data_IF_328076711661
#
_entry.id   IF_328076711661
#
_cell.length_a   1.000
_cell.length_b   1.000
_cell.length_c   1.000
_cell.angle_alpha   90.00
_cell.angle_beta   90.00
_cell.angle_gamma   90.00
#
_symmetry.space_group_name_H-M   'P 1'
#
loop_
_entity.id
_entity.type
_entity.pdbx_description
1 polymer ?
#
# COMPACT_ATOMS: atom_id res chain seq x y z
N UNK A 1 0.27 -9.94 -12.22
CA UNK A 1 0.96 -10.70 -11.47
C UNK A 1 1.17 -12.44 -11.35
N UNK A 2 0.43 -13.03 -11.70
CA UNK A 2 0.26 -14.58 -12.01
C UNK A 2 1.29 -14.84 -13.12
N UNK A 3 0.81 -14.12 -14.36
CA UNK A 3 0.99 -14.12 -16.09
C UNK A 3 2.59 -13.70 -16.05
N UNK A 4 3.09 -12.81 -14.88
CA UNK A 4 4.21 -12.67 -15.32
C UNK A 4 5.40 -13.16 -14.66
N UNK A 5 5.37 -13.90 -13.20
CA UNK A 5 5.72 -15.13 -13.12
C UNK A 5 5.78 -16.64 -14.13
N UNK A 6 4.76 -17.14 -14.39
CA UNK A 6 4.19 -17.85 -15.50
C UNK A 6 5.09 -17.43 -16.73
N UNK A 7 5.56 -16.30 -17.21
CA UNK A 7 6.63 -15.81 -18.27
C UNK A 7 7.94 -15.93 -18.01
N UNK A 8 8.24 -16.50 -16.78
CA UNK A 8 9.51 -16.59 -16.17
C UNK A 8 10.29 -15.43 -16.23
N UNK A 9 9.59 -14.08 -15.35
CA UNK A 9 9.98 -12.90 -14.95
C UNK A 9 10.34 -13.08 -13.66
N UNK A 10 11.64 -13.73 -13.47
CA UNK A 10 12.04 -13.97 -12.26
C UNK A 10 13.59 -13.74 -11.56
N UNK A 11 14.18 -13.23 -12.75
CA UNK A 11 15.72 -12.65 -12.09
C UNK A 11 15.62 -11.21 -11.12
N UNK A 12 16.30 -11.17 -10.16
CA UNK A 12 16.94 -9.84 -10.00
C UNK A 12 17.14 -8.55 -10.65
N UNK A 13 16.75 -7.34 -11.03
CA UNK A 13 17.08 -6.29 -11.86
C UNK A 13 17.84 -5.14 -10.81
N UNK A 14 19.08 -5.11 -10.77
CA UNK A 14 19.76 -4.14 -10.31
C UNK A 14 19.46 -2.52 -10.55
N UNK A 15 18.68 -2.00 -9.59
CA UNK A 15 18.34 -0.95 -9.74
C UNK A 15 19.09 0.32 -8.81
N UNK A 16 19.27 1.02 -9.34
CA UNK A 16 19.95 2.33 -8.45
C UNK A 16 20.14 2.39 -7.39
N UNK A 17 19.14 1.88 -6.43
CA UNK A 17 19.42 2.27 -5.07
C UNK A 17 18.28 1.46 -3.96
N UNK A 18 18.28 0.06 -4.86
CA UNK A 18 17.48 -1.00 -3.79
C UNK A 18 17.51 -2.74 -5.03
N UNK A 19 17.12 -3.13 -4.33
CA UNK A 19 17.58 -4.38 -4.52
C UNK A 19 16.17 -5.55 -4.46
N UNK A 20 15.46 -4.87 -5.13
CA UNK A 20 14.20 -5.41 -4.93
C UNK A 20 13.77 -6.46 -6.40
N UNK A 21 12.70 -7.79 -5.97
CA UNK A 21 13.03 -8.85 -7.22
C UNK A 21 12.13 -7.99 -8.16
N UNK A 22 12.47 -8.54 -9.60
CA UNK A 22 11.46 -8.11 -10.92
C UNK A 22 10.25 -8.35 -10.28
N UNK A 23 10.12 -9.42 -10.39
CA UNK A 23 8.59 -9.67 -9.75
C UNK A 23 7.71 -9.13 -9.78
N UNK A 24 7.91 -7.85 -8.43
CA UNK A 24 7.51 -7.09 -7.89
C UNK A 24 6.94 -5.64 -9.07
N UNK A 25 8.25 -5.33 -9.67
CA UNK A 25 8.13 -4.20 -10.36
C UNK A 25 7.06 -3.55 -11.25
N UNK A 26 6.26 -4.38 -12.01
CA UNK A 26 4.87 -3.92 -12.75
C UNK A 26 3.84 -3.59 -11.14
N UNK A 27 4.09 -3.84 -10.08
CA UNK A 27 3.03 -3.48 -8.69
C UNK A 27 3.40 -1.68 -8.50
N UNK A 28 4.81 -1.95 -8.26
CA UNK A 28 5.64 -0.91 -8.20
C UNK A 28 5.50 0.44 -9.06
N UNK A 29 5.49 -0.03 -10.34
CA UNK A 29 4.95 1.15 -11.17
C UNK A 29 3.51 1.15 -11.75
N UNK A 30 2.80 0.52 -11.26
CA UNK A 30 1.27 0.12 -11.35
C UNK A 30 0.80 1.29 -9.82
N UNK A 31 1.46 1.58 -9.02
CA UNK A 31 1.47 2.03 -8.03
C UNK A 31 2.26 3.34 -8.02
N UNK A 32 3.27 4.00 -8.79
CA UNK A 32 3.48 4.91 -8.90
C UNK A 32 3.23 5.51 -9.83
N UNK A 33 1.79 4.91 -10.80
CA UNK A 33 1.69 5.62 -12.14
C UNK A 33 0.48 6.42 -11.49
N UNK A 34 -0.49 5.25 -11.03
CA UNK A 34 -2.16 5.67 -9.85
C UNK A 34 -1.89 6.98 -9.08
N UNK A 35 -0.57 6.95 -8.28
CA UNK A 35 -0.53 7.92 -7.16
C UNK A 35 0.12 9.39 -8.29
N UNK A 36 0.75 9.19 -9.10
CA UNK A 36 1.21 10.37 -9.67
C UNK A 36 0.76 10.96 -10.63
N UNK A 37 -0.31 10.31 -11.30
CA UNK A 37 -1.71 10.61 -12.17
C UNK A 37 -2.66 11.67 -11.34
N UNK A 38 -3.07 11.20 -10.11
CA UNK A 38 -3.91 11.76 -8.89
C UNK A 38 -3.21 13.20 -8.57
N UNK A 39 -1.34 13.37 -8.60
CA UNK A 39 -0.60 14.14 -8.00
C UNK A 39 -0.18 15.75 -9.33
N UNK A 40 -1.06 15.06 -10.55
CA UNK A 40 -0.71 16.00 -11.25
C UNK A 40 -1.93 17.18 -11.26
N UNK A 41 -2.97 17.14 -10.49
CA UNK A 41 -4.47 18.22 -10.18
C UNK A 41 -4.59 17.90 -11.83
N UNK A 42 -4.87 17.00 -12.71
CA UNK A 42 -5.29 17.46 -13.89
C UNK A 42 -6.76 16.44 -14.16
N UNK A 43 -7.70 16.39 -13.23
CA UNK A 43 -9.10 15.71 -12.88
C UNK A 43 -8.70 14.16 -12.56
N UNK A 44 -7.93 13.59 -12.80
CA UNK A 44 -7.30 12.32 -12.25
C UNK A 44 -7.83 12.84 -10.89
N UNK A 45 -8.32 11.31 -10.04
CA UNK A 45 -8.62 11.53 -8.74
C UNK A 45 -8.58 10.33 -8.10
N UNK A 46 -8.28 9.99 -6.67
CA UNK A 46 -8.66 8.55 -5.67
C UNK A 46 -10.13 7.87 -5.95
N UNK A 47 -11.03 9.03 -6.87
CA UNK A 47 -12.07 8.52 -7.07
C UNK A 47 -12.26 7.41 -8.09
N UNK A 48 -11.54 7.70 -9.20
CA UNK A 48 -11.40 7.17 -10.38
C UNK A 48 -9.83 5.86 -10.46
N UNK A 49 -9.48 5.81 -8.95
CA UNK A 49 -8.51 4.61 -9.01
C UNK A 49 -9.11 3.01 -9.24
N UNK A 50 -9.04 2.61 -9.78
CA UNK A 50 -9.21 1.03 -10.57
C UNK A 50 -9.56 0.22 -9.29
N UNK A 51 -10.98 -0.46 -9.26
CA UNK A 51 -11.41 -1.02 -8.04
C UNK A 51 -9.98 -2.21 -7.55
N UNK A 52 -9.64 -2.95 -8.27
CA UNK A 52 -8.56 -3.85 -8.07
C UNK A 52 -7.15 -3.58 -7.42
N UNK A 53 -6.68 -2.37 -7.89
CA UNK A 53 -5.40 -1.14 -7.44
C UNK A 53 -5.87 -1.02 -6.01
N UNK A 54 -7.15 -0.08 -5.64
CA UNK A 54 -7.35 -0.28 -4.41
C UNK A 54 -7.58 -1.20 -3.38
N UNK A 55 -8.09 -2.47 -3.89
CA UNK A 55 -8.07 -3.87 -3.11
C UNK A 55 -6.35 -4.18 -2.64
N UNK A 56 -6.23 -4.32 -3.75
CA UNK A 56 -4.59 -4.39 -3.43
C UNK A 56 -3.53 -3.68 -2.29
N UNK A 57 -3.75 -2.26 -2.69
CA UNK A 57 -2.96 -1.04 -2.58
C UNK A 57 -3.42 -0.87 -0.37
N UNK A 58 -4.48 -0.91 -0.45
CA UNK A 58 -5.56 -1.40 0.94
C UNK A 58 -4.61 -2.33 1.53
N UNK A 59 -5.19 -3.44 0.90
CA UNK A 59 -4.25 -4.69 1.66
C UNK A 59 -2.72 -4.57 2.37
N UNK A 60 -2.03 -3.74 1.14
CA UNK A 60 -0.81 -3.99 1.64
C UNK A 60 -0.33 -2.75 3.01
N UNK A 61 -1.14 -1.65 2.57
CA UNK A 61 -1.00 -0.81 3.33
C UNK A 61 -1.08 -1.51 5.31
N UNK A 62 -2.72 -1.89 4.68
CA UNK A 62 -3.22 -2.88 6.03
C UNK A 62 -1.85 -3.72 7.08
N UNK A 63 -1.15 -4.26 6.16
CA UNK A 63 -0.18 -5.35 6.32
C UNK A 63 0.78 -4.35 7.00
N UNK A 64 1.74 -3.56 6.37
CA UNK A 64 2.39 -2.39 6.57
C UNK A 64 1.92 -1.67 8.18
N UNK A 65 1.26 -1.19 8.50
CA UNK A 65 0.43 -0.54 9.65
C UNK A 65 0.77 -0.99 11.03
N UNK A 66 0.61 -2.17 11.34
CA UNK A 66 1.66 -2.37 12.48
C UNK A 66 2.71 -1.67 13.02
N UNK A 67 3.84 -1.60 12.07
CA UNK A 67 4.90 -1.16 11.78
C UNK A 67 4.91 0.17 12.50
N UNK A 68 3.77 1.09 12.22
CA UNK A 68 3.83 2.28 11.80
C UNK A 68 2.86 3.10 12.95
N UNK A 69 2.32 2.16 14.05
CA UNK A 69 1.56 2.47 15.03
C UNK A 69 2.65 2.97 16.56
N UNK A 70 2.06 3.90 17.07
CA UNK A 70 2.90 3.97 18.41
C UNK A 70 2.61 3.04 19.38
N UNK A 71 3.17 2.79 20.82
CA UNK A 71 2.70 1.70 21.91
C UNK A 71 1.34 2.42 22.37
N UNK A 72 0.65 1.83 22.70
CA UNK A 72 -0.83 1.52 22.94
C UNK A 72 -1.99 2.26 21.52
N UNK A 73 -1.64 2.57 20.37
CA UNK A 73 -2.44 3.07 19.83
C UNK A 73 -2.99 1.41 18.74
N UNK A 74 -2.30 0.35 18.74
CA UNK A 74 -2.62 -1.15 18.97
C UNK A 74 -3.77 -1.29 19.33
N UNK A 75 -3.92 -1.17 20.31
CA UNK A 75 -4.89 -1.70 21.50
C UNK A 75 -6.33 -0.75 20.81
N UNK A 76 -6.16 0.43 20.98
CA UNK A 76 -7.14 1.20 20.51
C UNK A 76 -7.39 0.60 19.21
N UNK A 77 -6.86 0.49 18.41
CA UNK A 77 -7.62 0.08 16.97
C UNK A 77 -8.10 -1.37 17.13
N UNK A 78 -7.61 -2.33 17.93
CA UNK A 78 -7.86 -3.11 17.67
C UNK A 78 -9.59 -3.46 18.64
N UNK A 79 -9.60 -2.84 19.54
CA UNK A 79 -10.81 -2.73 20.55
C UNK A 79 -11.58 -1.78 19.74
N UNK A 80 -11.30 -0.54 18.48
CA UNK A 80 -12.13 -0.08 17.60
C UNK A 80 -12.85 -1.05 16.36
N UNK A 81 -11.77 -1.50 16.04
CA UNK A 81 -12.09 -2.51 15.46
C UNK A 81 -12.75 -3.48 15.32
N UNK A 82 -12.94 -4.05 16.48
CA UNK A 82 -14.02 -5.48 17.28
C UNK A 82 -15.24 -4.73 17.72
N UNK A 83 -15.46 -3.70 18.08
CA UNK A 83 -16.54 -3.19 18.62
C UNK A 83 -16.28 -3.30 19.92
N UNK A 84 -15.53 -3.19 20.48
CA UNK A 84 -15.03 -3.38 22.41
C UNK A 84 -15.06 -1.96 22.21
N UNK A 85 -14.47 -0.81 21.74
CA UNK A 85 -14.24 0.21 22.45
C UNK A 85 -14.77 1.17 21.23
N UNK A 86 -15.27 2.58 21.19
CA UNK A 86 -15.44 3.60 20.21
C UNK A 86 -13.93 3.74 19.21
N UNK A 87 -14.31 3.64 17.96
CA UNK A 87 -13.37 4.02 17.08
C UNK A 87 -12.51 5.15 17.44
N UNK A 88 -11.28 4.82 17.63
CA UNK A 88 -10.35 6.39 18.13
C UNK A 88 -10.34 7.39 17.06
N UNK A 89 -10.50 8.37 17.90
CA UNK A 89 -10.95 9.82 16.89
C UNK A 89 -9.45 10.17 16.48
N UNK A 90 -8.31 10.12 16.96
CA UNK A 90 -7.33 10.05 16.65
C UNK A 90 -5.98 9.19 16.75
N UNK A 91 -5.42 8.45 15.60
CA UNK A 91 -4.08 7.50 15.50
C UNK A 91 -3.27 8.29 14.86
N UNK A 92 -1.81 8.36 15.36
CA UNK A 92 -0.54 9.00 15.22
C UNK A 92 -0.24 7.97 14.22
N UNK A 93 -0.05 8.06 13.00
CA UNK A 93 1.32 7.01 12.63
C UNK A 93 2.51 7.99 12.23
N UNK A 94 3.65 6.82 12.50
CA UNK A 94 4.35 6.98 12.13
C UNK A 94 4.79 7.37 10.26
N UNK A 95 5.84 8.17 9.71
CA UNK A 95 6.14 8.10 8.49
C UNK A 95 5.49 7.61 7.08
N UNK A 96 4.92 7.59 6.45
CA UNK A 96 5.20 7.03 5.42
C UNK A 96 5.75 6.54 4.15
#
# INVERSE_FOLDING_TARGET
WRRCAERGWTFDVPDRDDDWPLPDSPKRRLRETELHHSDMGLGYTPQDWPAEYVAWELATQLRALPGRLQPGDDLRLLTGLTGRAPWPSTLELGPW
#
